data_IF_725488691966
#
_entry.id   IF_725488691966
#
_cell.length_a   1.000
_cell.length_b   1.000
_cell.length_c   1.000
_cell.angle_alpha   90.00
_cell.angle_beta   90.00
_cell.angle_gamma   90.00
#
_symmetry.space_group_name_H-M   'P 1'
#
loop_
_entity.id
_entity.type
_entity.pdbx_description
1 polymer ?
#
# COMPACT_ATOMS: atom_id res chain seq x y z
N UNK A 1 -51.65 13.41 9.87
CA UNK A 1 -50.70 13.72 8.71
C UNK A 1 -49.97 14.37 9.11
N UNK A 2 -49.24 16.06 9.22
CA UNK A 2 -48.54 16.64 9.68
C UNK A 2 -47.06 15.87 10.61
N UNK A 3 -47.57 15.15 11.65
CA UNK A 3 -46.52 14.53 12.19
C UNK A 3 -46.02 13.11 11.90
N UNK A 4 -46.60 12.65 11.45
CA UNK A 4 -46.31 11.54 10.32
C UNK A 4 -45.18 11.59 9.34
N UNK A 5 -45.25 13.07 8.68
CA UNK A 5 -44.73 13.64 7.51
C UNK A 5 -43.04 14.33 8.75
N UNK A 6 -43.18 14.77 9.73
CA UNK A 6 -41.91 14.90 10.49
C UNK A 6 -41.52 14.24 10.64
N UNK A 7 -41.89 13.14 11.19
CA UNK A 7 -41.51 11.65 11.72
C UNK A 7 -40.37 11.45 10.55
N UNK A 8 -41.03 11.16 9.35
CA UNK A 8 -40.36 10.51 8.10
C UNK A 8 -39.10 11.59 7.79
N UNK A 9 -39.35 12.56 7.60
CA UNK A 9 -38.35 13.70 7.33
C UNK A 9 -37.06 13.78 8.35
N UNK A 10 -36.98 13.56 9.86
CA UNK A 10 -36.39 13.35 10.83
C UNK A 10 -35.23 11.81 10.56
N UNK A 11 -36.29 10.68 10.50
CA UNK A 11 -35.60 9.48 9.73
C UNK A 11 -34.65 9.65 8.81
N UNK A 12 -35.33 10.38 7.69
CA UNK A 12 -34.54 10.11 6.55
C UNK A 12 -33.36 11.13 6.99
N UNK A 13 -33.37 12.55 7.20
CA UNK A 13 -31.98 12.93 7.64
C UNK A 13 -31.24 12.12 9.10
N UNK A 14 -31.57 11.41 9.12
CA UNK A 14 -30.99 10.28 10.75
C UNK A 14 -30.09 9.38 9.66
N UNK A 15 -30.79 9.03 8.79
CA UNK A 15 -30.36 7.69 7.94
C UNK A 15 -29.04 8.45 6.93
N UNK A 16 -29.55 9.83 6.04
CA UNK A 16 -28.51 10.62 5.60
C UNK A 16 -27.42 10.67 6.39
N UNK A 17 -27.67 11.19 7.60
CA UNK A 17 -25.96 11.80 8.78
C UNK A 17 -25.52 10.53 8.63
N UNK A 18 -25.99 9.34 9.35
CA UNK A 18 -25.07 7.95 9.34
C UNK A 18 -24.69 7.60 8.41
N UNK A 19 -25.27 8.07 7.31
CA UNK A 19 -24.30 7.20 5.74
C UNK A 19 -23.80 7.99 5.76
N UNK A 20 -23.46 9.23 6.10
CA UNK A 20 -22.12 10.15 5.91
C UNK A 20 -21.11 9.56 7.29
N UNK A 21 -21.52 9.35 8.11
CA UNK A 21 -20.39 9.03 9.23
C UNK A 21 -19.28 7.76 8.35
N UNK A 22 -19.86 6.81 7.58
CA UNK A 22 -19.01 5.93 6.93
C UNK A 22 -18.11 6.38 6.34
N UNK A 23 -16.87 5.90 6.55
CA UNK A 23 -15.91 6.36 5.47
C UNK A 23 -15.64 5.22 4.81
N UNK A 24 -15.63 6.02 3.47
CA UNK A 24 -15.66 5.16 2.24
C UNK A 24 -13.63 4.92 1.76
N UNK A 25 -13.19 3.87 1.03
CA UNK A 25 -12.00 4.14 0.31
C UNK A 25 -11.98 4.91 -0.83
N UNK A 26 -10.67 5.70 -1.04
CA UNK A 26 -10.96 6.08 -1.74
C UNK A 26 -10.66 5.34 -3.38
N UNK A 27 -11.54 6.04 -4.34
CA UNK A 27 -11.82 5.48 -5.93
C UNK A 27 -10.37 5.78 -6.79
N UNK A 28 -9.67 6.12 -6.16
CA UNK A 28 -8.33 6.56 -6.81
C UNK A 28 -7.11 5.09 -6.85
N UNK A 29 -7.45 4.43 -7.75
CA UNK A 29 -6.52 3.58 -8.13
C UNK A 29 -5.03 3.48 -9.26
N UNK A 30 -3.91 2.79 -9.10
CA UNK A 30 -3.02 2.97 -9.65
C UNK A 30 -2.06 4.34 -9.44
N UNK A 31 -2.06 4.85 -8.05
CA UNK A 31 -1.60 6.33 -7.94
C UNK A 31 -0.98 6.80 -6.72
N UNK A 32 -0.63 5.16 -6.47
CA UNK A 32 0.60 5.26 -5.46
C UNK A 32 2.00 4.39 -6.24
N UNK A 33 3.39 4.69 -5.61
CA UNK A 33 4.39 4.15 -6.07
C UNK A 33 4.75 3.18 -4.41
N UNK A 34 4.95 2.08 -4.36
CA UNK A 34 5.45 1.36 -3.16
C UNK A 34 6.81 1.03 -3.37
N UNK A 35 6.82 1.38 -2.00
CA UNK A 35 9.20 1.32 -2.44
C UNK A 35 9.39 0.65 -1.13
N UNK A 36 9.79 -0.46 -1.57
CA UNK A 36 10.50 -2.21 -0.58
C UNK A 36 11.80 -2.08 -0.19
N UNK A 37 12.03 -1.53 0.76
CA UNK A 37 14.14 -1.85 1.12
C UNK A 37 14.22 -3.59 1.13
N UNK A 38 15.29 -4.21 0.90
CA UNK A 38 15.50 -5.70 1.00
C UNK A 38 17.28 -5.78 1.20
N UNK A 39 17.08 -6.47 2.49
CA UNK A 39 18.57 -6.66 2.70
C UNK A 39 18.60 -8.47 3.34
N UNK A 40 18.33 -8.93 2.32
CA UNK A 40 18.56 -10.47 2.64
C UNK A 40 17.39 -10.78 2.99
N UNK A 41 16.37 -11.08 2.42
CA UNK A 41 14.76 -11.54 2.45
C UNK A 41 14.33 -12.05 0.84
N UNK A 42 15.20 -12.98 0.54
CA UNK A 42 15.02 -13.99 -0.22
C UNK A 42 13.55 -14.86 -0.22
N UNK A 43 13.85 -15.20 1.22
CA UNK A 43 12.48 -16.54 1.79
C UNK A 43 11.20 -15.56 1.65
N UNK A 44 10.85 -14.43 1.78
CA UNK A 44 9.85 -13.79 2.09
C UNK A 44 9.06 -13.03 0.99
N UNK A 45 10.07 -12.40 0.21
CA UNK A 45 10.25 -11.00 -1.18
C UNK A 45 9.26 -11.37 -1.53
N UNK A 46 9.24 -12.66 -2.59
CA UNK A 46 8.85 -13.17 -3.95
C UNK A 46 7.28 -13.02 -3.51
N UNK A 47 6.65 -13.71 -2.11
CA UNK A 47 5.34 -13.36 -2.09
C UNK A 47 4.81 -11.57 -1.57
N UNK A 48 5.55 -10.80 -0.97
CA UNK A 48 5.06 -9.85 -0.72
C UNK A 48 5.08 -8.89 -1.92
N UNK A 49 6.02 -9.30 -2.83
CA UNK A 49 5.99 -8.16 -3.89
C UNK A 49 4.79 -8.97 -4.75
N UNK A 50 4.67 -9.76 -4.81
CA UNK A 50 3.46 -10.66 -5.74
C UNK A 50 2.23 -10.09 -5.16
N UNK A 51 1.81 -10.09 -3.83
CA UNK A 51 0.93 -9.12 -3.22
C UNK A 51 0.44 -7.51 -3.06
N UNK A 52 1.82 -6.93 -3.13
CA UNK A 52 1.63 -5.14 -3.75
C UNK A 52 1.52 -5.81 -5.03
N UNK A 53 2.25 -6.57 -5.99
CA UNK A 53 1.87 -6.03 -7.40
C UNK A 53 0.41 -6.25 -7.98
N UNK A 54 -0.15 -7.20 -7.02
CA UNK A 54 -1.43 -7.59 -7.07
C UNK A 54 -2.50 -6.52 -7.12
N UNK A 55 -2.12 -5.44 -5.80
CA UNK A 55 -2.92 -4.62 -5.10
C UNK A 55 -3.13 -3.24 -6.16
N UNK A 56 -4.54 -3.03 -6.37
CA UNK A 56 -4.91 -2.17 -7.39
C UNK A 56 -4.61 -0.86 -7.03
N UNK A 57 -4.00 -0.21 -6.19
CA UNK A 57 -3.77 0.94 -5.31
C UNK A 57 -2.80 1.55 -6.27
N UNK A 58 -1.08 0.30 -6.20
CA UNK A 58 0.11 0.77 -6.37
C UNK A 58 -0.14 0.80 -8.46
N UNK A 59 0.69 2.08 -8.15
CA UNK A 59 0.97 2.32 -9.69
C UNK A 59 2.08 1.20 -10.11
N UNK A 60 3.42 1.25 -9.16
CA UNK A 60 4.79 0.51 -9.52
C UNK A 60 5.29 0.08 -8.12
N UNK A 61 5.71 -1.15 -8.46
CA UNK A 61 6.30 -1.34 -6.81
C UNK A 61 7.93 -1.39 -7.21
N UNK A 62 8.77 -0.71 -6.31
CA UNK A 62 9.86 -0.29 -6.72
C UNK A 62 10.57 -1.00 -4.99
N UNK A 63 11.26 -2.04 -6.12
CA UNK A 63 12.47 -2.76 -4.38
C UNK A 63 13.69 -2.31 -4.92
N UNK A 64 14.43 -1.92 -4.08
CA UNK A 64 15.77 -1.60 -3.24
C UNK A 64 16.81 -2.34 -3.07
N UNK A 65 17.45 -3.77 -3.73
CA UNK A 65 18.31 -3.95 -3.06
C UNK A 65 19.60 -3.91 -2.19
N UNK A 66 19.51 -3.39 -0.84
CA UNK A 66 20.93 -2.64 -0.05
C UNK A 66 21.66 -3.71 -0.38
N UNK A 67 22.46 -4.46 -1.29
CA UNK A 67 23.59 -5.06 -0.68
C UNK A 67 23.56 -6.36 -0.35
N UNK A 68 22.50 -7.31 -0.56
CA UNK A 68 22.14 -8.43 -0.39
C UNK A 68 23.27 -9.42 -0.20
N UNK A 69 23.62 -10.75 0.30
CA UNK A 69 24.61 -11.41 0.27
C UNK A 69 23.91 -13.15 -0.02
N UNK A 70 21.96 -13.19 0.00
CA UNK A 70 21.56 -14.38 -0.50
C UNK A 70 21.19 -13.91 -1.88
N UNK A 71 20.06 -14.71 -2.08
CA UNK A 71 18.89 -14.92 -3.39
C UNK A 71 17.87 -13.63 -3.55
N UNK A 72 18.27 -12.81 -3.03
CA UNK A 72 17.25 -11.42 -2.82
C UNK A 72 17.38 -10.93 -4.23
N UNK A 73 18.94 -10.43 -4.99
CA UNK A 73 18.74 -10.42 -6.32
C UNK A 73 18.06 -11.20 -7.62
N UNK A 74 18.38 -12.72 -7.13
CA UNK A 74 17.63 -13.60 -8.10
C UNK A 74 16.21 -13.52 -8.04
N UNK A 75 15.79 -13.41 -6.72
CA UNK A 75 14.27 -13.23 -6.45
C UNK A 75 13.47 -11.91 -7.54
N UNK A 76 13.91 -10.68 -7.14
CA UNK A 76 13.72 -9.81 -7.78
C UNK A 76 14.08 -9.83 -9.39
N UNK A 77 14.93 -10.17 -10.14
CA UNK A 77 14.77 -10.72 -11.33
C UNK A 77 13.82 -11.74 -12.01
N UNK A 78 13.29 -12.75 -11.40
CA UNK A 78 12.02 -13.29 -11.21
C UNK A 78 11.37 -12.70 -11.20
N UNK A 79 10.72 -11.63 -10.29
CA UNK A 79 9.39 -10.92 -10.30
C UNK A 79 9.68 -9.71 -11.40
N UNK A 80 10.86 -9.47 -12.01
CA UNK A 80 10.96 -8.05 -12.55
C UNK A 80 10.56 -9.42 -13.87
N UNK A 81 10.99 -10.06 -14.77
CA UNK A 81 10.29 -11.07 -15.59
C UNK A 81 8.85 -11.03 -15.60
N UNK A 82 8.20 -11.62 -14.56
CA UNK A 82 6.44 -11.52 -14.49
C UNK A 82 5.92 -10.56 -14.79
N UNK A 83 6.26 -9.23 -13.95
CA UNK A 83 5.63 -7.89 -13.61
C UNK A 83 6.16 -6.77 -14.89
N UNK A 84 7.01 -6.92 -15.88
CA UNK A 84 7.81 -6.14 -16.34
C UNK A 84 7.97 -4.40 -15.88
N UNK A 85 7.27 -3.58 -16.75
CA UNK A 85 7.30 -2.11 -15.44
C UNK A 85 6.70 -1.61 -14.99
N UNK A 86 6.16 -2.44 -14.32
CA UNK A 86 5.32 -2.41 -13.28
C UNK A 86 6.20 -2.86 -11.93
N UNK A 87 7.20 -3.38 -12.01
CA UNK A 87 7.92 -3.59 -10.78
C UNK A 87 9.56 -3.33 -11.57
N UNK A 88 10.17 -2.31 -10.16
CA UNK A 88 11.30 -1.40 -11.01
C UNK A 88 12.26 -2.10 -9.71
N UNK A 89 13.21 -2.53 -10.05
CA UNK A 89 14.69 -3.43 -9.49
C UNK A 89 15.59 -2.32 -8.87
N UNK A 90 16.06 -2.26 -8.29
CA UNK A 90 17.23 -1.24 -7.68
C UNK A 90 18.50 -2.26 -7.11
N UNK A 91 19.43 -1.83 -7.16
CA UNK A 91 20.61 -2.71 -6.25
C UNK A 91 21.26 -1.86 -5.94
N UNK A 92 21.78 -1.66 -4.59
CA UNK A 92 22.81 -0.89 -4.69
C UNK A 92 23.89 -1.58 -3.70
N UNK A 93 25.19 -0.59 -2.97
CA UNK A 93 25.26 -1.04 -1.70
C UNK A 93 24.60 -1.19 -0.65
N UNK A 94 24.78 -2.11 0.65
CA UNK A 94 24.18 -1.48 1.51
C UNK A 94 24.68 -0.42 2.49
N UNK A 95 23.97 0.52 2.20
CA UNK A 95 23.50 1.98 3.01
C UNK A 95 22.79 1.70 4.44
N UNK A 96 22.04 0.70 4.42
CA UNK A 96 21.02 0.27 5.47
C UNK A 96 19.58 0.77 4.93
N UNK A 97 18.30 0.78 5.62
CA UNK A 97 16.95 0.82 5.27
C UNK A 97 16.73 1.85 4.52
N UNK A 98 17.01 3.06 5.47
CA UNK A 98 16.45 4.66 5.38
C UNK A 98 17.68 4.73 4.41
N UNK A 99 19.22 4.66 3.39
CA UNK A 99 19.45 4.93 2.38
C UNK A 99 19.13 3.97 1.38
N UNK A 100 18.45 2.95 1.52
CA UNK A 100 17.58 2.30 0.19
C UNK A 100 16.27 2.86 0.23
N UNK A 101 15.44 3.57 0.92
CA UNK A 101 14.40 4.03 1.16
C UNK A 101 14.30 5.04 0.05
N UNK A 102 15.44 6.17 0.69
CA UNK A 102 16.12 7.26 -0.13
C UNK A 102 16.13 7.21 -1.57
N UNK A 103 17.12 6.16 -2.01
CA UNK A 103 17.34 5.50 -3.13
C UNK A 103 15.92 5.67 -4.02
N UNK A 104 15.42 4.29 -3.36
CA UNK A 104 13.92 4.10 -4.01
C UNK A 104 13.04 5.86 -4.51
N UNK A 105 12.99 6.16 -3.37
CA UNK A 105 12.38 7.76 -3.78
C UNK A 105 12.75 8.32 -5.30
N UNK A 106 13.99 8.18 -6.13
CA UNK A 106 14.60 8.81 -6.92
C UNK A 106 13.59 8.16 -8.19
N UNK A 107 13.14 7.02 -8.10
CA UNK A 107 12.26 6.16 -8.95
C UNK A 107 11.14 6.35 -8.48
N UNK A 108 10.42 7.39 -7.70
CA UNK A 108 8.83 7.44 -7.64
C UNK A 108 8.35 8.31 -8.92
N UNK A 109 7.52 8.17 -9.55
CA UNK A 109 6.74 8.92 -10.62
C UNK A 109 4.75 9.71 -9.90
N UNK A 110 4.46 8.78 -8.66
CA UNK A 110 3.13 9.02 -8.56
C UNK A 110 3.74 10.28 -7.32
N UNK A 111 2.26 11.09 -7.20
CA UNK A 111 2.39 12.27 -5.93
C UNK A 111 2.55 11.49 -5.28
N UNK A 112 2.18 10.34 -4.45
CA UNK A 112 2.19 9.65 -3.15
C UNK A 112 3.33 8.23 -3.03
N UNK A 113 3.55 7.58 -2.60
CA UNK A 113 4.45 6.62 -2.52
C UNK A 113 4.16 5.93 -0.75
N UNK A 114 4.30 4.52 -0.90
CA UNK A 114 4.00 3.41 0.32
C UNK A 114 4.90 3.00 0.91
N UNK A 115 5.55 3.54 1.81
CA UNK A 115 6.85 2.64 2.39
C UNK A 115 6.37 1.43 3.18
N UNK A 116 7.11 0.67 2.85
CA UNK A 116 6.32 -0.90 4.13
C UNK A 116 8.05 -1.57 3.51
N UNK A 117 7.86 -2.97 4.54
CA UNK A 117 9.26 -3.87 4.81
C UNK A 117 8.76 -5.04 3.63
N UNK A 118 10.00 -5.86 3.24
CA UNK A 118 9.84 -6.86 2.65
C UNK A 118 9.39 -7.83 3.16
N UNK A 119 8.61 -8.02 4.03
CA UNK A 119 7.85 -9.04 4.89
C UNK A 119 7.06 -8.90 4.79
N UNK A 120 6.29 -7.65 4.42
CA UNK A 120 5.02 -7.43 4.84
C UNK A 120 3.49 -7.60 3.90
N UNK A 121 2.46 -7.92 4.43
CA UNK A 121 1.59 -8.74 3.82
C UNK A 121 0.44 -7.52 3.22
N UNK A 122 0.23 -7.10 2.32
CA UNK A 122 -0.95 -5.99 2.14
C UNK A 122 -2.29 -6.72 1.28
N UNK A 123 -3.12 -7.37 1.91
CA UNK A 123 -4.01 -7.64 1.16
C UNK A 123 -4.02 -6.68 -0.05
N UNK A 124 -3.95 -7.69 -1.51
CA UNK A 124 -4.79 -6.61 -2.70
C UNK A 124 -6.11 -6.47 -3.16
N UNK A 125 -6.90 -7.54 -2.60
CA UNK A 125 -8.72 -7.97 -2.33
C UNK A 125 -9.23 -7.01 -1.53
N UNK A 126 -8.16 -6.25 -0.46
CA UNK A 126 -9.25 -5.12 0.21
C UNK A 126 -8.84 -4.22 0.17
N UNK A 127 -9.89 -2.91 0.63
CA UNK A 127 -10.13 -1.94 0.74
C UNK A 127 -8.63 -0.78 1.51
N UNK A 128 -7.90 -1.72 2.35
CA UNK A 128 -7.16 -1.00 3.45
C UNK A 128 -6.56 0.43 2.70
N UNK A 129 -5.42 -0.23 1.75
CA UNK A 129 -5.03 1.05 0.80
C UNK A 129 -5.79 2.31 0.71
N UNK A 130 -6.84 2.16 -0.02
CA UNK A 130 -8.16 2.61 -0.20
C UNK A 130 -8.57 3.93 1.13
N UNK A 131 -8.48 3.25 1.93
CA UNK A 131 -8.75 3.63 3.24
C UNK A 131 -7.69 4.66 3.34
N UNK A 132 -6.74 4.22 3.90
CA UNK A 132 -5.16 5.21 3.70
C UNK A 132 -5.19 6.33 2.70
N UNK A 133 -5.15 6.54 1.53
CA UNK A 133 -5.37 7.11 0.43
C UNK A 133 -6.85 8.26 1.19
N UNK A 134 -8.01 7.92 1.52
CA UNK A 134 -8.38 8.76 1.49
C UNK A 134 -8.21 9.49 2.61
N UNK A 135 -7.73 9.64 3.95
CA UNK A 135 -7.48 10.32 4.62
C UNK A 135 -5.85 11.24 4.09
N UNK A 136 -5.29 10.72 3.52
CA UNK A 136 -4.57 12.04 2.21
C UNK A 136 -5.47 12.85 1.53
N UNK A 137 -6.63 12.05 0.93
CA UNK A 137 -7.80 13.49 0.33
C UNK A 137 -8.07 14.22 0.97
N UNK A 138 -8.39 13.76 2.26
CA UNK A 138 -8.62 14.75 3.19
C UNK A 138 -7.77 15.96 4.19
N UNK A 139 -6.68 15.98 3.48
CA UNK A 139 -5.18 16.34 3.94
C UNK A 139 -4.38 16.43 4.92
N UNK A 140 -4.55 15.08 5.41
CA UNK A 140 -2.96 14.30 5.72
C UNK A 140 -1.86 14.48 4.99
N UNK A 141 -0.91 14.88 5.48
CA UNK A 141 0.58 14.49 5.25
C UNK A 141 0.78 13.38 5.01
N UNK A 142 0.78 12.59 5.60
CA UNK A 142 1.17 11.13 5.82
C UNK A 142 -0.01 10.09 6.85
N UNK A 143 -0.15 9.08 6.62
CA UNK A 143 -1.33 8.48 7.04
C UNK A 143 -0.11 6.60 7.60
N UNK A 144 -0.45 6.41 8.72
CA UNK A 144 0.17 5.37 9.30
C UNK A 144 -1.01 3.85 9.12
N UNK A 145 -0.50 2.83 8.60
CA UNK A 145 -1.79 1.64 8.77
C UNK A 145 -1.15 0.95 9.88
N UNK A 146 -1.87 0.27 10.72
CA UNK A 146 -1.75 -0.21 11.66
C UNK A 146 -1.99 -1.93 11.57
N UNK A 147 -1.37 -2.64 11.39
CA UNK A 147 -1.53 -4.16 11.37
C UNK A 147 -2.80 -4.82 12.07
N UNK A 148 -3.91 -5.21 11.58
CA UNK A 148 -4.45 -5.85 12.39
C UNK A 148 -3.90 -6.78 13.44
N UNK A 149 -4.29 -6.80 14.60
CA UNK A 149 -4.45 -7.51 16.20
C UNK A 149 -4.96 -9.22 15.93
N UNK A 150 -5.22 -9.48 14.73
CA UNK A 150 -5.57 -10.33 14.17
C UNK A 150 -4.31 -11.31 13.26
N UNK A 151 -3.33 -11.74 14.15
CA UNK A 151 -2.46 -12.61 13.30
C UNK A 151 -2.45 -13.73 13.24
N UNK A 152 -3.79 -14.24 12.64
CA UNK A 152 -4.11 -14.98 11.82
C UNK A 152 -3.77 -14.75 10.28
N UNK A 153 -2.05 -15.20 9.74
CA UNK A 153 -1.51 -15.53 8.54
C UNK A 153 -0.31 -14.00 8.65
N UNK A 154 0.15 -13.87 9.55
CA UNK A 154 1.53 -12.88 9.64
C UNK A 154 2.50 -14.10 10.07
N UNK A 155 3.44 -14.70 9.30
CA UNK A 155 4.81 -15.47 9.15
C UNK A 155 4.47 -16.12 8.24
#
# INVERSE_FOLDING_TARGET
MKTWIFICMSIAMLLWFLSTLRRKPSQKKGCIDAIIPAYNEGPCLAQSLDNLLRNPYFCRVICVNDGSTDNTEAVMAEVKRKWGDRFVAVTQKNTGKGGALMNGLNYATCDQVFLSDADTYVPPDQDGMGYMLAEIERGADAVGGIPSTALKGAG
#
